data_IF_265161687249
#
_entry.id   IF_265161687249
#
_cell.length_a   1.000
_cell.length_b   1.000
_cell.length_c   1.000
_cell.angle_alpha   90.00
_cell.angle_beta   90.00
_cell.angle_gamma   90.00
#
_symmetry.space_group_name_H-M   'P 1'
#
loop_
_entity.id
_entity.type
_entity.pdbx_description
1 polymer ?
#
# COMPACT_ATOMS: atom_id res chain seq x y z
N UNK A 1 -10.17 11.46 5.05
CA UNK A 1 -10.77 12.53 5.57
C UNK A 1 -11.74 13.15 5.09
N UNK A 2 -11.45 13.35 4.07
CA UNK A 2 -12.41 14.64 2.69
C UNK A 2 -13.53 13.45 2.35
N UNK A 3 -12.75 12.35 1.68
CA UNK A 3 -13.78 11.28 0.96
C UNK A 3 -14.69 10.48 2.27
N UNK A 4 -14.34 10.83 3.37
CA UNK A 4 -15.57 10.92 4.62
C UNK A 4 -16.83 11.27 4.68
N UNK A 5 -16.77 12.99 4.56
CA UNK A 5 -17.21 13.94 4.66
C UNK A 5 -18.35 13.54 3.38
N UNK A 6 -17.69 12.93 2.48
CA UNK A 6 -18.82 12.82 1.31
C UNK A 6 -19.62 11.67 1.16
N UNK A 7 -18.94 10.52 2.16
CA UNK A 7 -19.84 8.90 2.45
C UNK A 7 -20.90 9.34 3.68
N UNK A 8 -20.13 9.74 5.03
CA UNK A 8 -20.98 10.33 5.89
C UNK A 8 -21.56 12.14 5.82
N UNK A 9 -22.35 12.19 5.75
CA UNK A 9 -22.75 13.80 5.28
C UNK A 9 -22.47 14.51 6.52
N UNK A 10 -22.89 13.89 8.37
CA UNK A 10 -23.16 13.95 9.32
C UNK A 10 -22.06 15.17 9.75
N UNK A 11 -21.02 14.19 9.39
CA UNK A 11 -19.43 14.45 9.64
C UNK A 11 -19.32 15.96 8.74
N UNK A 12 -19.76 16.37 7.80
CA UNK A 12 -19.19 17.07 6.75
C UNK A 12 -18.98 18.78 7.47
N UNK A 13 -19.63 19.07 8.48
CA UNK A 13 -19.27 20.40 9.32
C UNK A 13 -17.99 20.24 9.87
N UNK A 14 -17.93 19.02 10.89
CA UNK A 14 -16.14 19.39 11.77
C UNK A 14 -15.32 18.95 10.39
N UNK A 15 -15.64 18.07 9.80
CA UNK A 15 -14.36 17.37 9.25
C UNK A 15 -13.38 19.18 8.11
N UNK A 16 -14.77 19.31 7.49
CA UNK A 16 -14.67 20.61 6.69
C UNK A 16 -13.96 21.93 7.16
N UNK A 17 -14.21 22.34 8.74
CA UNK A 17 -13.86 22.86 9.58
C UNK A 17 -12.36 22.94 9.89
N UNK A 18 -11.97 21.72 10.36
CA UNK A 18 -10.64 21.62 10.65
C UNK A 18 -9.67 21.12 9.22
N UNK A 19 -10.10 21.06 8.38
CA UNK A 19 -9.44 20.85 6.55
C UNK A 19 -9.20 21.96 6.34
N UNK A 20 -10.33 23.36 6.50
CA UNK A 20 -9.82 24.65 6.22
C UNK A 20 -8.92 25.23 6.93
N UNK A 21 -8.53 25.02 8.33
CA UNK A 21 -7.78 25.30 9.06
C UNK A 21 -6.64 24.97 8.96
N UNK A 22 -6.25 23.63 8.78
CA UNK A 22 -5.04 22.99 8.44
C UNK A 22 -4.64 23.24 6.98
N UNK A 23 -5.33 23.84 6.03
CA UNK A 23 -4.91 24.51 4.56
C UNK A 23 -4.74 25.75 4.77
N UNK A 24 -4.78 26.67 5.53
CA UNK A 24 -4.52 27.91 6.21
C UNK A 24 -3.53 27.91 6.97
N UNK A 25 -3.14 26.88 7.83
CA UNK A 25 -1.97 26.92 8.43
C UNK A 25 -0.51 26.31 7.12
N UNK A 26 -1.03 24.87 6.43
CA UNK A 26 -0.03 24.45 5.70
C UNK A 26 0.09 25.17 4.30
N UNK A 27 -0.63 26.48 3.99
CA UNK A 27 -0.44 27.98 3.13
C UNK A 27 0.62 28.39 3.31
N UNK A 28 0.79 28.92 5.06
CA UNK A 28 1.64 29.90 5.55
C UNK A 28 3.09 28.96 4.99
N UNK A 29 3.15 28.09 5.17
CA UNK A 29 4.66 27.20 5.15
C UNK A 29 5.40 27.41 4.13
N UNK A 30 4.48 27.22 2.95
CA UNK A 30 4.72 27.51 1.33
C UNK A 30 5.15 28.68 0.79
N UNK A 31 6.09 29.37 1.32
CA UNK A 31 6.82 30.29 1.32
C UNK A 31 8.26 30.11 1.59
N UNK A 32 8.55 28.86 1.30
CA UNK A 32 9.87 28.62 1.26
C UNK A 32 11.14 28.74 -0.26
N UNK A 33 12.14 28.74 0.46
CA UNK A 33 13.08 28.98 -1.08
C UNK A 33 14.39 28.06 -0.13
N UNK A 34 14.29 26.97 -0.35
CA UNK A 34 15.43 26.17 -0.13
C UNK A 34 16.74 26.29 -0.96
N UNK A 35 17.91 25.83 -0.54
CA UNK A 35 19.27 25.89 -0.87
C UNK A 35 19.59 24.45 -2.33
N UNK A 36 18.85 23.56 -1.94
CA UNK A 36 19.29 22.49 -2.27
C UNK A 36 17.33 21.48 -2.13
N UNK A 37 16.94 20.74 -3.04
CA UNK A 37 16.11 19.33 -2.80
C UNK A 37 14.64 19.91 -3.28
N UNK A 38 14.71 21.17 -4.08
CA UNK A 38 13.41 21.88 -4.38
C UNK A 38 13.79 22.46 -5.90
N UNK A 39 12.64 21.53 -6.81
CA UNK A 39 13.37 22.55 -8.64
C UNK A 39 12.49 23.17 -8.71
N UNK A 40 11.41 23.38 -7.72
CA UNK A 40 9.91 24.82 -7.83
C UNK A 40 10.52 26.03 -8.11
N UNK A 41 9.49 27.04 -7.98
CA UNK A 41 9.72 28.65 -7.95
C UNK A 41 10.28 28.96 -6.87
N UNK A 42 11.19 29.74 -6.91
CA UNK A 42 11.58 30.33 -5.41
C UNK A 42 10.31 31.03 -4.34
N UNK A 43 9.96 30.70 -3.73
CA UNK A 43 8.88 30.93 -2.30
C UNK A 43 7.94 29.85 -2.70
N UNK A 44 8.07 29.25 -3.30
CA UNK A 44 7.14 28.23 -3.57
C UNK A 44 6.94 26.74 -2.76
N UNK A 45 8.31 26.53 -2.16
CA UNK A 45 8.91 24.97 -1.41
C UNK A 45 7.90 25.29 -0.24
N UNK A 46 7.04 24.59 0.14
CA UNK A 46 6.55 23.61 1.50
C UNK A 46 7.16 23.09 2.39
N UNK A 47 7.27 23.38 3.76
CA UNK A 47 7.88 22.54 4.56
C UNK A 47 6.92 21.08 5.10
N UNK A 48 7.23 21.06 6.29
CA UNK A 48 6.68 19.80 6.90
C UNK A 48 5.98 20.44 8.14
N UNK A 49 6.12 20.99 8.94
CA UNK A 49 5.70 21.63 10.68
C UNK A 49 5.01 22.64 10.09
N UNK A 50 3.30 22.69 10.23
CA UNK A 50 2.47 23.19 9.90
C UNK A 50 1.81 24.42 11.32
N UNK A 51 2.52 23.52 12.09
CA UNK A 51 2.01 24.16 13.57
C UNK A 51 2.90 25.30 13.92
N UNK A 52 4.06 25.14 13.57
CA UNK A 52 5.48 26.64 13.58
C UNK A 52 4.79 27.65 12.79
N UNK A 53 3.66 28.03 11.76
CA UNK A 53 3.22 28.85 11.35
C UNK A 53 4.44 29.65 10.21
N UNK A 54 5.84 28.53 10.22
CA UNK A 54 7.29 29.47 9.58
C UNK A 54 7.77 27.71 8.47
N UNK A 55 8.02 28.15 7.57
CA UNK A 55 8.93 27.40 6.47
C UNK A 55 10.27 26.56 7.38
N UNK A 56 10.42 25.31 8.20
CA UNK A 56 11.57 24.60 9.18
C UNK A 56 12.40 24.35 7.64
N UNK A 57 12.26 24.98 6.75
CA UNK A 57 13.90 23.94 5.69
C UNK A 57 14.04 22.88 5.62
N UNK A 58 13.03 22.04 5.52
CA UNK A 58 12.90 20.30 5.28
C UNK A 58 11.89 20.55 3.95
N UNK A 59 12.61 20.09 3.03
CA UNK A 59 11.78 19.83 1.74
C UNK A 59 11.73 18.56 1.14
N UNK A 60 11.02 17.99 0.45
CA UNK A 60 10.96 16.47 -0.46
C UNK A 60 9.70 16.49 -0.80
N UNK A 61 9.78 15.49 -1.94
CA UNK A 61 8.37 15.44 -2.64
C UNK A 61 7.00 14.95 -1.82
N UNK A 62 7.04 14.37 -0.97
CA UNK A 62 5.93 13.90 -0.23
C UNK A 62 5.44 15.34 0.86
N UNK A 63 6.30 15.82 0.93
CA UNK A 63 5.89 16.76 1.89
C UNK A 63 5.35 18.04 0.68
N UNK A 64 5.79 18.18 -0.66
CA UNK A 64 5.10 18.80 -1.74
C UNK A 64 4.07 18.34 -2.05
N UNK A 65 3.54 17.14 -2.13
CA UNK A 65 2.78 16.40 -2.26
C UNK A 65 1.34 16.31 -0.71
N UNK A 66 1.80 16.53 0.46
CA UNK A 66 1.07 16.71 1.35
C UNK A 66 0.26 17.84 1.05
N UNK A 67 1.34 18.98 0.99
CA UNK A 67 0.57 20.23 1.26
C UNK A 67 -0.57 20.93 0.10
N UNK A 68 -0.08 20.02 -0.95
CA UNK A 68 -0.90 20.25 -2.07
C UNK A 68 -2.17 19.25 -1.77
N UNK A 69 -2.10 18.46 -1.25
CA UNK A 69 -3.85 17.32 -1.32
C UNK A 69 -4.84 18.08 -0.31
N UNK A 70 -4.19 18.45 0.63
CA UNK A 70 -4.75 19.40 1.49
C UNK A 70 -5.48 21.03 1.35
N UNK A 71 -4.99 21.84 0.22
CA UNK A 71 -5.48 22.14 -0.53
C UNK A 71 -6.12 22.09 -1.27
N UNK A 72 -5.81 21.31 -2.06
CA UNK A 72 -7.11 20.70 -3.22
C UNK A 72 -8.30 19.71 -2.05
N UNK A 73 -8.33 19.69 -1.02
CA UNK A 73 -9.11 18.62 -0.31
C UNK A 73 -10.20 19.85 -0.08
N UNK A 74 -9.62 21.20 0.31
CA UNK A 74 -10.53 22.05 0.46
C UNK A 74 -12.16 22.79 -0.87
N UNK A 75 -11.59 21.65 -1.65
CA UNK A 75 -12.92 21.80 -2.81
C UNK A 75 -13.89 20.41 -2.76
N UNK A 76 -13.85 19.92 -1.58
CA UNK A 76 -14.41 19.00 -1.65
C UNK A 76 -16.00 19.15 -2.04
N UNK A 77 -16.97 20.26 -0.99
CA UNK A 77 -18.12 20.67 -1.50
C UNK A 77 -18.29 20.85 -3.14
N UNK A 78 -16.93 20.77 -3.89
CA UNK A 78 -17.23 20.81 -5.02
C UNK A 78 -17.31 19.94 -6.21
N UNK A 79 -16.38 18.89 -5.53
CA UNK A 79 -16.21 17.58 -5.93
C UNK A 79 -17.74 16.71 -6.32
N UNK A 80 -17.98 15.60 -6.89
CA UNK A 80 -18.72 14.59 -6.86
C UNK A 80 -18.27 13.74 -6.19
N UNK A 81 -19.72 13.01 -5.36
CA UNK A 81 -19.21 12.42 -4.29
C UNK A 81 -19.00 10.79 -5.03
N UNK A 82 -18.11 9.63 -4.26
CA UNK A 82 -17.71 8.41 -5.11
C UNK A 82 -18.71 7.70 -5.97
N UNK A 83 -18.85 6.83 -6.69
CA UNK A 83 -19.67 6.66 -7.60
C UNK A 83 -19.58 5.25 -7.18
N UNK A 84 -20.31 4.81 -7.59
CA UNK A 84 -20.72 2.82 -7.26
C UNK A 84 -20.71 2.30 -8.58
N UNK A 85 -21.24 1.04 -8.73
CA UNK A 85 -21.86 0.69 -9.96
C UNK A 85 -22.70 0.64 -10.40
N UNK A 86 -23.72 0.96 -9.29
CA UNK A 86 -24.90 1.25 -9.85
C UNK A 86 -25.41 2.64 -10.13
N UNK A 87 -24.20 3.81 -9.91
CA UNK A 87 -24.03 5.21 -10.24
C UNK A 87 -23.24 6.03 -10.82
N UNK A 88 -22.88 4.78 -12.00
CA UNK A 88 -21.98 5.47 -13.11
C UNK A 88 -20.52 5.46 -13.27
N UNK A 89 -20.02 4.16 -12.38
CA UNK A 89 -18.58 3.70 -11.87
C UNK A 89 -18.60 2.85 -13.52
N UNK A 90 -18.01 3.65 -14.40
CA UNK A 90 -17.58 2.54 -15.68
C UNK A 90 -16.20 1.62 -15.31
N UNK A 91 -15.97 1.29 -14.28
CA UNK A 91 -14.75 -0.48 -14.17
C UNK A 91 -15.91 -1.32 -14.06
N UNK A 92 -15.78 -2.03 -14.51
CA UNK A 92 -16.56 -3.61 -14.49
C UNK A 92 -15.53 -4.44 -13.39
N UNK A 93 -15.53 -4.91 -12.66
CA UNK A 93 -14.95 -5.32 -11.88
C UNK A 93 -14.62 -7.16 -12.85
N UNK A 94 -13.01 -7.52 -12.46
CA UNK A 94 -12.57 -9.00 -12.53
C UNK A 94 -12.77 -9.98 -11.59
N UNK A 95 -13.87 -10.81 -11.76
CA UNK A 95 -14.17 -11.62 -10.85
C UNK A 95 -13.01 -12.65 -9.94
N UNK A 96 -12.19 -12.43 -11.02
CA UNK A 96 -10.68 -13.70 -10.50
C UNK A 96 -9.34 -12.58 -9.75
N UNK A 97 -9.77 -11.19 -9.51
CA UNK A 97 -9.02 -10.82 -8.76
C UNK A 97 -7.79 -10.00 -8.74
N UNK A 98 -6.78 -10.85 -9.29
CA UNK A 98 -5.53 -10.91 -9.81
C UNK A 98 -5.06 -12.37 -10.67
N UNK A 99 -5.41 -12.36 -11.98
CA UNK A 99 -5.02 -13.39 -13.07
C UNK A 99 -4.62 -12.77 -14.55
N UNK A 100 -3.13 -12.45 -14.15
CA UNK A 100 -2.98 -12.27 -15.38
C UNK A 100 -1.56 -13.03 -16.17
N UNK A 101 -1.63 -14.12 -15.29
CA UNK A 101 -1.57 -15.56 -16.52
C UNK A 101 -2.31 -16.48 -17.58
N UNK A 102 -2.76 -16.06 -18.37
CA UNK A 102 -3.43 -17.08 -19.62
C UNK A 102 -3.45 -18.11 -19.30
N UNK A 103 -4.42 -18.62 -17.90
CA UNK A 103 -4.35 -20.05 -17.85
C UNK A 103 -5.25 -20.62 -16.30
N UNK A 104 -5.72 -19.24 -15.61
CA UNK A 104 -6.46 -19.37 -14.13
C UNK A 104 -7.59 -18.96 -14.51
N UNK A 105 -8.57 -19.57 -14.38
CA UNK A 105 -10.39 -18.95 -14.68
C UNK A 105 -10.86 -18.96 -13.16
N UNK A 106 -10.16 -19.55 -12.05
CA UNK A 106 -10.70 -20.07 -10.82
C UNK A 106 -10.18 -19.12 -9.73
N UNK A 107 -9.01 -18.59 -9.82
CA UNK A 107 -8.35 -18.27 -8.53
C UNK A 107 -7.98 -19.37 -7.31
N UNK A 108 -7.80 -19.97 -8.43
CA UNK A 108 -7.02 -21.49 -7.58
C UNK A 108 -5.59 -21.84 -8.18
N UNK A 109 -4.49 -21.15 -7.42
CA UNK A 109 -3.27 -22.09 -7.83
C UNK A 109 -3.66 -23.18 -7.94
N UNK A 110 -2.85 -23.68 -9.61
CA UNK A 110 -2.49 -24.52 -10.25
C UNK A 110 -1.28 -24.96 -9.67
N UNK A 111 -1.71 -26.12 -8.56
CA UNK A 111 -0.11 -26.99 -8.15
C UNK A 111 0.15 -27.74 -8.89
N UNK A 112 1.42 -28.31 -9.67
CA UNK A 112 1.80 -29.12 -10.61
C UNK A 112 1.16 -30.01 -10.03
N UNK A 113 0.59 -31.43 -10.92
CA UNK A 113 0.05 -32.48 -10.73
C UNK A 113 1.28 -33.48 -10.20
N UNK A 114 1.50 -34.00 -9.23
CA UNK A 114 2.40 -34.63 -8.57
C UNK A 114 2.91 -35.86 -9.65
N UNK A 115 3.74 -36.07 -10.25
CA UNK A 115 4.14 -37.07 -10.45
C UNK A 115 4.67 -38.39 -10.49
N UNK A 116 4.26 -39.65 -10.96
CA UNK A 116 5.04 -40.71 -10.10
C UNK A 116 6.39 -40.73 -10.16
N UNK A 117 6.78 -40.81 -10.56
CA UNK A 117 8.47 -40.39 -10.73
C UNK A 117 8.87 -40.03 -9.31
N UNK A 118 8.01 -38.28 -9.51
CA UNK A 118 8.04 -37.65 -7.97
C UNK A 118 8.30 -38.27 -6.56
N UNK A 119 6.53 -39.23 -6.85
CA UNK A 119 6.78 -39.82 -5.46
C UNK A 119 7.44 -41.02 -5.23
N UNK A 120 8.02 -41.90 -6.51
CA UNK A 120 8.87 -42.66 -6.21
C UNK A 120 10.43 -42.31 -5.70
N UNK A 121 11.13 -41.11 -6.46
CA UNK A 121 11.73 -40.65 -5.86
C UNK A 121 11.61 -40.43 -4.25
N UNK A 122 10.76 -39.36 -4.04
CA UNK A 122 10.71 -39.66 -2.47
C UNK A 122 10.11 -40.85 -1.60
N UNK A 123 9.57 -41.56 -2.07
CA UNK A 123 9.98 -42.85 -1.21
C UNK A 123 11.30 -43.56 -0.90
N UNK A 124 12.02 -43.10 -1.58
CA UNK A 124 13.45 -44.34 -1.70
C UNK A 124 14.31 -43.36 -0.70
N UNK A 125 14.59 -42.59 -1.19
CA UNK A 125 15.12 -41.35 -0.55
C UNK A 125 14.78 -41.05 0.95
N UNK A 126 13.41 -41.29 1.32
CA UNK A 126 12.89 -41.98 2.78
C UNK A 126 13.47 -42.69 3.30
N UNK A 127 13.43 -43.99 2.43
CA UNK A 127 14.08 -45.27 3.35
C UNK A 127 15.72 -45.68 2.87
N UNK A 128 16.25 -44.26 2.43
CA UNK A 128 17.72 -44.84 2.50
C UNK A 128 18.34 -43.68 3.78
N UNK A 129 17.11 -42.74 4.07
CA UNK A 129 17.97 -41.70 5.03
C UNK A 129 17.28 -42.68 6.14
N UNK A 130 15.85 -43.38 6.45
CA UNK A 130 15.84 -44.42 7.67
C UNK A 130 16.67 -45.29 7.76
N UNK A 131 17.24 -46.04 6.91
CA UNK A 131 18.24 -47.41 6.93
C UNK A 131 19.61 -46.81 7.81
N UNK A 132 19.77 -45.77 7.29
CA UNK A 132 21.45 -45.06 7.47
C UNK A 132 20.89 -44.50 9.00
N UNK A 133 19.72 -44.20 9.66
CA UNK A 133 19.47 -43.97 11.18
C UNK A 133 19.74 -45.17 11.82
N UNK A 134 18.86 -46.34 11.30
CA UNK A 134 18.65 -47.47 11.94
C UNK A 134 20.15 -48.22 11.73
N UNK A 135 20.76 -48.28 10.68
CA UNK A 135 22.21 -48.79 10.48
C UNK A 135 23.27 -47.84 11.52
N UNK A 136 23.14 -46.65 11.48
CA UNK A 136 23.99 -46.15 12.65
C UNK A 136 23.89 -46.34 13.70
N UNK A 137 22.48 -46.01 14.76
CA UNK A 137 21.96 -46.46 16.07
C UNK A 137 22.96 -47.88 16.28
N UNK A 138 22.69 -49.04 15.52
CA UNK A 138 22.86 -50.21 15.63
C UNK A 138 24.11 -50.57 15.82
N UNK A 139 25.11 -49.72 14.58
CA UNK A 139 26.56 -49.84 14.98
C UNK A 139 27.14 -49.64 15.80
N UNK A 140 26.85 -48.11 16.40
CA UNK A 140 27.22 -47.47 17.64
C UNK A 140 26.69 -48.17 18.84
N UNK A 141 26.11 -49.41 19.28
CA UNK A 141 25.25 -50.06 20.02
C UNK A 141 25.92 -51.36 20.43
N UNK A 142 26.25 -52.09 19.40
CA UNK A 142 27.24 -53.20 19.02
C UNK A 142 28.99 -52.63 19.00
N UNK A 143 29.53 -51.85 18.98
CA UNK A 143 30.61 -51.48 19.54
C UNK A 143 30.61 -51.06 21.09
N UNK A 144 30.56 -51.76 21.39
CA UNK A 144 30.18 -51.59 23.35
C UNK A 144 31.21 -52.92 23.72
#
# INVERSE_FOLDING_TARGET
MTATSQVAPYTNTNITTLLKSSAQAAAKVCDGCPTRGYEGSAGTACGFSWLADSFDDIVGFGLQINAASILMYTLVDKAKAPVTSKTGGTFKGNPGGRDTNSGQEDGRLKYKTITIAEKAGAGILTLLIAAGVVGGTTFMVMER
#
